data_IF_814790442323
#
_entry.id   IF_814790442323
#
_cell.length_a   1.000
_cell.length_b   1.000
_cell.length_c   1.000
_cell.angle_alpha   90.00
_cell.angle_beta   90.00
_cell.angle_gamma   90.00
#
_symmetry.space_group_name_H-M   'P 1'
#
loop_
_entity.id
_entity.type
_entity.pdbx_description
1 polymer ?
#
# COMPACT_ATOMS: atom_id res chain seq x y z
N UNK A 1 -39.23 36.43 37.84
CA UNK A 1 -39.68 37.74 37.22
C UNK A 1 -39.16 37.35 35.69
N UNK A 2 -40.81 37.06 34.72
CA UNK A 2 -40.92 38.14 33.74
C UNK A 2 -39.54 38.91 32.70
N UNK A 3 -39.57 38.70 31.55
CA UNK A 3 -40.87 38.37 30.38
C UNK A 3 -39.82 37.87 29.34
N UNK A 4 -40.71 37.14 28.91
CA UNK A 4 -41.25 37.23 27.36
C UNK A 4 -41.88 38.75 26.72
N UNK A 5 -41.35 39.00 25.56
CA UNK A 5 -42.76 38.69 24.40
C UNK A 5 -42.52 38.79 23.15
N UNK A 6 -43.13 38.04 22.33
CA UNK A 6 -43.53 38.26 20.98
C UNK A 6 -42.97 39.18 19.72
N UNK A 7 -42.94 38.60 18.54
CA UNK A 7 -44.03 38.54 17.49
C UNK A 7 -44.26 39.98 16.09
N UNK A 8 -43.86 39.54 14.98
CA UNK A 8 -45.43 39.78 14.25
C UNK A 8 -44.37 40.53 12.82
N UNK A 9 -44.74 39.26 12.05
CA UNK A 9 -45.24 39.57 10.86
C UNK A 9 -45.16 40.88 9.71
N UNK A 10 -45.35 39.83 8.58
CA UNK A 10 -46.09 41.08 7.07
C UNK A 10 -45.14 41.47 6.32
N UNK A 11 -44.62 41.25 4.84
CA UNK A 11 -45.37 41.05 3.69
C UNK A 11 -45.44 42.32 2.43
N UNK A 12 -45.80 41.85 1.38
CA UNK A 12 -45.96 42.36 0.39
C UNK A 12 -44.63 43.61 -0.13
N UNK A 13 -44.70 43.62 -1.59
CA UNK A 13 -45.14 43.83 -2.70
C UNK A 13 -44.07 43.56 -3.73
N UNK A 14 -44.06 42.82 -5.04
CA UNK A 14 -44.43 43.32 -6.37
C UNK A 14 -43.90 45.10 -6.55
N UNK A 15 -43.09 44.55 -7.53
CA UNK A 15 -42.86 45.73 -8.16
C UNK A 15 -42.21 45.46 -9.79
N UNK A 16 -43.02 45.00 -11.18
CA UNK A 16 -42.60 44.46 -12.17
C UNK A 16 -42.67 46.22 -12.59
N UNK A 17 -41.59 46.07 -13.42
CA UNK A 17 -41.53 47.22 -14.50
C UNK A 17 -41.32 46.20 -16.12
N UNK A 18 -41.84 46.06 -17.01
CA UNK A 18 -41.05 45.84 -18.22
C UNK A 18 -40.80 46.90 -18.83
N UNK A 19 -39.54 46.83 -19.86
CA UNK A 19 -39.37 47.14 -20.90
C UNK A 19 -38.54 46.16 -21.69
N UNK A 20 -39.64 45.82 -22.56
CA UNK A 20 -39.13 45.17 -23.83
C UNK A 20 -37.53 45.57 -24.42
N UNK A 21 -37.06 44.93 -25.23
CA UNK A 21 -37.35 44.30 -26.71
C UNK A 21 -36.22 42.97 -27.31
N UNK A 22 -36.40 42.61 -27.66
CA UNK A 22 -35.85 41.51 -28.66
C UNK A 22 -34.38 41.22 -28.66
N UNK A 23 -33.79 39.75 -28.39
CA UNK A 23 -33.70 38.79 -29.64
C UNK A 23 -33.49 37.55 -28.79
N UNK A 24 -34.73 36.41 -29.62
CA UNK A 24 -33.80 34.79 -29.33
C UNK A 24 -33.09 34.93 -30.74
N UNK A 25 -32.18 34.34 -30.01
CA UNK A 25 -30.78 32.72 -30.35
C UNK A 25 -30.81 31.55 -29.69
N UNK A 26 -31.49 30.66 -29.59
CA UNK A 26 -31.22 29.53 -29.07
C UNK A 26 -29.70 28.94 -29.60
N UNK A 27 -29.22 28.32 -28.18
CA UNK A 27 -28.34 27.39 -28.43
C UNK A 27 -27.29 27.86 -27.52
N UNK A 28 -26.62 26.59 -26.79
CA UNK A 28 -25.60 26.84 -25.85
C UNK A 28 -25.92 26.26 -24.13
N UNK A 29 -26.65 24.70 -23.75
CA UNK A 29 -26.98 23.94 -22.83
C UNK A 29 -25.29 24.15 -23.06
N UNK A 30 -24.38 24.67 -21.77
CA UNK A 30 -22.72 24.21 -21.47
C UNK A 30 -23.00 23.11 -20.48
N UNK A 31 -22.75 21.94 -21.47
CA UNK A 31 -22.71 20.65 -20.54
C UNK A 31 -21.14 20.67 -20.37
N UNK A 32 -21.61 20.44 -19.39
CA UNK A 32 -20.45 20.22 -17.79
C UNK A 32 -19.66 18.91 -18.70
N UNK A 33 -18.66 19.58 -19.42
CA UNK A 33 -17.28 18.59 -20.04
C UNK A 33 -16.98 17.45 -19.26
N UNK A 34 -17.40 16.24 -19.03
CA UNK A 34 -16.92 15.22 -18.87
C UNK A 34 -15.76 15.29 -17.81
N UNK A 35 -15.07 15.14 -16.94
CA UNK A 35 -13.99 15.42 -16.41
C UNK A 35 -12.92 14.05 -17.03
N UNK A 36 -12.10 14.91 -17.78
CA UNK A 36 -10.84 13.95 -18.66
C UNK A 36 -9.99 13.13 -17.86
N UNK A 37 -10.84 11.43 -17.61
CA UNK A 37 -10.20 10.51 -17.11
C UNK A 37 -8.83 10.65 -17.45
N UNK A 38 -7.25 10.89 -16.53
CA UNK A 38 -6.09 10.98 -17.32
C UNK A 38 -6.40 9.29 -18.01
N UNK A 39 -5.80 9.41 -18.90
CA UNK A 39 -5.51 7.78 -19.29
C UNK A 39 -4.96 6.96 -18.24
N UNK A 40 -5.30 5.70 -18.15
CA UNK A 40 -4.68 4.67 -17.29
C UNK A 40 -3.48 4.30 -17.98
N UNK A 41 -2.23 4.81 -16.94
CA UNK A 41 -1.06 4.67 -17.70
C UNK A 41 -0.58 3.13 -17.99
N UNK A 42 -0.13 3.17 -19.22
CA UNK A 42 0.64 2.10 -19.71
C UNK A 42 0.89 1.00 -18.31
N UNK A 43 1.02 -0.36 -18.56
CA UNK A 43 1.85 -1.23 -17.73
C UNK A 43 3.35 -0.88 -17.79
N UNK A 44 4.12 -0.91 -16.78
CA UNK A 44 5.60 -0.94 -17.49
C UNK A 44 6.66 -1.75 -18.03
N UNK A 45 7.66 -1.18 -18.53
CA UNK A 45 8.17 -2.32 -19.41
C UNK A 45 8.76 -4.02 -18.39
N UNK A 46 9.00 -4.55 -19.03
CA UNK A 46 9.39 -6.15 -18.05
C UNK A 46 10.63 -5.47 -17.08
N UNK A 47 10.21 -6.16 -15.81
CA UNK A 47 11.96 -6.39 -15.20
C UNK A 47 13.02 -7.27 -15.79
N UNK A 48 14.15 -6.83 -15.05
CA UNK A 48 15.30 -7.49 -15.67
C UNK A 48 15.40 -8.42 -14.05
N UNK A 49 14.96 -9.80 -13.99
CA UNK A 49 14.65 -10.03 -13.14
C UNK A 49 15.90 -10.58 -12.25
N UNK A 50 17.29 -10.52 -12.89
CA UNK A 50 18.92 -10.46 -12.07
C UNK A 50 19.18 -9.23 -11.11
N UNK A 51 18.81 -8.42 -11.85
CA UNK A 51 19.45 -7.06 -11.01
C UNK A 51 18.67 -6.49 -9.74
N UNK A 52 17.59 -6.73 -9.37
CA UNK A 52 17.00 -6.60 -8.26
C UNK A 52 17.30 -7.06 -6.74
N UNK A 53 18.00 -6.47 -6.12
CA UNK A 53 18.10 -7.11 -4.51
C UNK A 53 16.51 -6.86 -4.14
N UNK A 54 16.02 -7.75 -3.45
CA UNK A 54 14.76 -8.03 -2.74
C UNK A 54 15.20 -8.35 -1.40
N UNK A 55 16.21 -8.30 -1.00
CA UNK A 55 16.37 -8.68 0.74
C UNK A 55 15.67 -7.40 1.63
N UNK A 56 15.52 -5.91 1.02
CA UNK A 56 15.25 -4.86 1.57
C UNK A 56 13.77 -5.31 1.91
N UNK A 57 13.00 -5.51 0.64
CA UNK A 57 11.41 -5.74 0.42
C UNK A 57 11.33 -7.23 1.00
N UNK A 58 11.66 -8.08 1.21
CA UNK A 58 11.16 -9.07 1.89
C UNK A 58 11.18 -8.60 3.22
N UNK A 59 12.02 -8.37 3.82
CA UNK A 59 12.08 -7.92 4.82
C UNK A 59 11.06 -6.91 5.53
N UNK A 60 10.59 -6.10 4.91
CA UNK A 60 9.06 -5.56 5.19
C UNK A 60 7.94 -6.61 5.57
N UNK A 61 8.10 -7.64 4.62
CA UNK A 61 6.92 -8.80 4.56
C UNK A 61 7.31 -9.86 6.43
N UNK A 62 8.65 -9.37 6.78
CA UNK A 62 8.73 -10.20 8.29
C UNK A 62 8.76 -9.17 9.05
N UNK A 63 8.31 -10.27 10.81
CA UNK A 63 8.03 -9.49 12.11
C UNK A 63 8.64 -8.28 12.26
N UNK A 64 8.64 -6.99 12.96
CA UNK A 64 9.32 -6.06 13.38
C UNK A 64 10.48 -6.67 14.70
N UNK A 65 9.71 -7.10 14.86
CA UNK A 65 10.88 -7.75 16.42
C UNK A 65 12.18 -8.37 15.92
N UNK A 66 12.06 -8.23 15.04
CA UNK A 66 13.35 -9.08 14.42
C UNK A 66 14.08 -10.16 14.08
N UNK A 67 13.04 -11.27 14.83
CA UNK A 67 13.07 -12.50 14.84
C UNK A 67 12.75 -13.42 13.74
N UNK A 68 13.27 -12.28 12.39
CA UNK A 68 13.25 -13.31 11.26
C UNK A 68 14.29 -12.61 10.39
N UNK A 69 15.42 -13.57 10.13
CA UNK A 69 15.96 -12.39 9.45
C UNK A 69 16.23 -13.44 8.00
N UNK A 70 16.22 -12.24 6.98
CA UNK A 70 16.22 -12.51 5.57
C UNK A 70 17.95 -13.18 5.60
N UNK A 71 18.04 -14.09 4.85
CA UNK A 71 19.98 -14.49 4.47
C UNK A 71 19.68 -14.13 3.18
N UNK A 72 18.89 -14.74 2.04
CA UNK A 72 18.86 -14.34 0.62
C UNK A 72 17.34 -14.28 0.41
N UNK A 73 17.23 -13.14 -0.87
CA UNK A 73 16.07 -13.12 -1.51
C UNK A 73 16.14 -13.53 -3.17
N UNK A 74 15.61 -14.04 -3.61
CA UNK A 74 15.74 -13.92 -5.43
C UNK A 74 14.56 -14.24 -6.07
N UNK A 75 14.50 -13.04 -7.04
CA UNK A 75 13.29 -13.27 -7.92
C UNK A 75 13.13 -14.36 -8.71
N UNK A 76 11.34 -14.79 -8.73
CA UNK A 76 11.11 -15.69 -9.42
C UNK A 76 10.74 -15.70 -11.02
N UNK A 77 10.00 -14.26 -10.51
CA UNK A 77 8.82 -13.61 -11.69
C UNK A 77 8.42 -12.14 -11.53
N UNK A 78 8.66 -11.36 -12.53
CA UNK A 78 8.11 -9.60 -12.18
C UNK A 78 6.96 -10.04 -13.21
N UNK A 79 6.06 -9.86 -13.08
CA UNK A 79 4.52 -9.08 -13.89
C UNK A 79 4.07 -7.55 -13.58
N UNK A 80 4.10 -7.14 -14.75
CA UNK A 80 4.21 -5.51 -14.89
C UNK A 80 2.46 -5.53 -14.38
N UNK A 81 1.87 -4.70 -14.11
CA UNK A 81 0.64 -4.31 -13.72
C UNK A 81 0.82 -2.88 -13.50
N UNK A 82 -0.75 -2.51 -13.17
CA UNK A 82 -1.08 -0.96 -12.43
C UNK A 82 -1.61 -0.83 -11.15
N UNK A 83 -0.71 -0.70 -10.28
CA UNK A 83 -0.94 -1.10 -8.91
C UNK A 83 -1.67 0.27 -7.95
N UNK A 84 -2.89 0.09 -7.11
CA UNK A 84 -3.22 1.08 -6.33
C UNK A 84 -2.18 1.33 -5.32
N UNK A 85 -2.44 2.86 -5.03
CA UNK A 85 -1.40 3.59 -3.94
C UNK A 85 -2.09 3.11 -3.00
N UNK A 86 -1.26 3.21 -1.81
CA UNK A 86 -1.66 3.31 -0.64
C UNK A 86 -2.52 4.79 -0.13
N UNK A 87 -3.28 4.90 0.87
CA UNK A 87 -4.55 6.08 0.66
C UNK A 87 -2.90 6.99 1.34
N UNK A 88 -2.18 6.96 2.23
CA UNK A 88 -0.77 7.73 2.60
C UNK A 88 0.06 8.09 1.38
N UNK A 89 -0.31 7.65 0.48
CA UNK A 89 0.87 7.90 -0.64
C UNK A 89 0.29 8.38 -1.86
N UNK A 90 -1.10 8.54 -2.05
CA UNK A 90 -2.07 9.47 -3.32
C UNK A 90 -1.97 10.77 -2.81
N UNK A 91 -1.29 11.42 -1.69
CA UNK A 91 -1.21 12.71 -1.53
C UNK A 91 0.08 13.06 -1.56
N UNK A 92 1.40 12.59 -2.29
CA UNK A 92 2.55 12.32 -2.37
C UNK A 92 3.01 14.18 -3.11
N UNK A 93 4.08 14.93 -2.67
CA UNK A 93 4.12 16.24 -3.16
C UNK A 93 4.67 16.10 -4.13
N UNK A 94 5.69 14.70 -5.05
CA UNK A 94 6.37 14.61 -5.85
C UNK A 94 5.32 14.03 -6.95
N UNK A 95 4.25 13.95 -6.78
CA UNK A 95 3.23 13.26 -8.06
C UNK A 95 1.76 14.26 -8.06
N UNK A 96 1.29 14.36 -9.14
CA UNK A 96 0.08 15.20 -9.79
C UNK A 96 -1.34 14.52 -8.73
N UNK A 97 -1.95 15.78 -8.13
CA UNK A 97 -2.58 15.34 -7.65
C UNK A 97 -3.86 14.37 -7.73
N UNK A 98 -4.75 14.18 -7.10
CA UNK A 98 -5.47 12.85 -7.42
C UNK A 98 -4.85 11.40 -8.33
N UNK A 99 -3.82 11.13 -8.21
CA UNK A 99 -3.15 10.01 -8.86
C UNK A 99 -3.40 8.74 -8.16
N UNK A 100 -3.91 7.78 -8.30
CA UNK A 100 -4.36 7.04 -7.19
C UNK A 100 -3.98 5.30 -7.23
N UNK A 101 -3.17 5.42 -8.58
CA UNK A 101 -2.65 4.27 -8.76
C UNK A 101 -1.41 4.26 -10.06
N UNK A 102 -0.24 3.58 -9.68
CA UNK A 102 0.86 3.81 -10.28
C UNK A 102 1.37 2.51 -11.13
N UNK A 103 2.13 2.70 -12.26
CA UNK A 103 2.71 1.66 -13.17
C UNK A 103 3.27 1.01 -11.88
N UNK A 104 3.85 -0.36 -12.01
CA UNK A 104 4.53 -1.27 -11.11
C UNK A 104 4.69 -2.62 -11.17
N UNK A 105 5.13 -3.62 -10.56
CA UNK A 105 5.14 -4.95 -10.53
C UNK A 105 4.69 -5.82 -9.79
N UNK A 106 4.45 -7.24 -9.90
CA UNK A 106 3.92 -7.79 -8.57
C UNK A 106 5.02 -9.04 -8.97
N UNK A 107 6.31 -9.24 -7.95
CA UNK A 107 6.90 -10.00 -7.90
C UNK A 107 6.79 -10.76 -7.26
N UNK A 108 6.99 -12.14 -8.17
CA UNK A 108 7.45 -13.39 -7.28
C UNK A 108 8.30 -13.78 -7.08
N UNK A 109 8.82 -14.27 -5.58
CA UNK A 109 9.99 -14.14 -5.11
C UNK A 109 10.20 -15.97 -4.70
N UNK A 110 11.19 -15.93 -4.31
CA UNK A 110 12.15 -17.42 -3.20
C UNK A 110 12.94 -16.74 -2.11
N UNK A 111 12.96 -16.86 -1.38
CA UNK A 111 13.75 -16.44 0.34
C UNK A 111 14.17 -17.22 1.15
N UNK A 112 15.40 -17.12 1.46
CA UNK A 112 15.76 -18.11 2.68
C UNK A 112 15.41 -17.55 4.22
N UNK A 113 14.47 -17.51 4.90
CA UNK A 113 14.73 -17.09 6.27
C UNK A 113 15.23 -17.99 7.08
N UNK A 114 15.85 -17.20 8.37
CA UNK A 114 15.90 -17.98 9.58
C UNK A 114 15.57 -17.51 10.40
N UNK A 115 14.83 -18.00 11.77
CA UNK A 115 14.26 -17.85 12.98
C UNK A 115 15.39 -17.81 13.75
N UNK A 116 15.84 -16.26 14.41
CA UNK A 116 16.53 -15.82 15.45
C UNK A 116 15.63 -15.67 16.56
N UNK A 117 15.88 -16.68 18.00
CA UNK A 117 14.96 -16.90 19.00
C UNK A 117 15.60 -14.89 19.81
N UNK A 118 14.85 -14.29 19.18
CA UNK A 118 15.20 -13.37 20.56
C UNK A 118 13.81 -12.58 21.92
N UNK A 119 14.41 -12.14 22.51
CA UNK A 119 13.35 -12.37 24.04
C UNK A 119 13.07 -13.21 24.69
N UNK A 120 13.74 -14.22 24.70
CA UNK A 120 13.98 -15.52 25.56
C UNK A 120 14.70 -15.35 26.45
N UNK A 121 15.93 -14.48 26.24
CA UNK A 121 16.24 -14.54 27.78
C UNK A 121 16.98 -15.62 28.81
N UNK A 122 16.40 -15.81 29.58
CA UNK A 122 17.45 -17.36 30.27
C UNK A 122 16.04 -18.25 30.18
N UNK A 123 14.75 -17.86 29.36
CA UNK A 123 13.77 -18.80 29.53
C UNK A 123 14.36 -20.06 28.32
N UNK A 124 13.45 -21.20 28.03
CA UNK A 124 14.37 -22.10 27.23
C UNK A 124 13.43 -21.69 25.84
N UNK A 125 14.30 -21.82 24.92
CA UNK A 125 14.04 -21.23 23.84
C UNK A 125 13.46 -23.01 22.76
N UNK A 126 12.44 -22.76 22.55
CA UNK A 126 12.09 -24.00 22.06
C UNK A 126 12.01 -24.48 20.62
N UNK A 127 12.35 -26.20 20.56
CA UNK A 127 12.73 -26.79 19.94
C UNK A 127 12.00 -26.51 17.91
N UNK A 128 11.09 -25.91 18.22
CA UNK A 128 10.57 -25.98 16.73
C UNK A 128 9.18 -24.34 17.54
N UNK A 129 8.90 -23.66 16.40
CA UNK A 129 7.80 -23.02 16.25
C UNK A 129 6.81 -22.93 14.96
N UNK A 130 5.44 -22.46 14.95
CA UNK A 130 4.92 -22.56 13.62
C UNK A 130 5.42 -21.39 13.05
N UNK A 131 5.95 -21.46 11.53
CA UNK A 131 6.19 -20.25 10.85
C UNK A 131 4.46 -20.02 9.98
N UNK A 132 4.07 -18.84 10.05
CA UNK A 132 2.63 -18.78 9.26
C UNK A 132 3.66 -17.83 7.70
N UNK A 133 3.46 -18.54 7.14
CA UNK A 133 3.83 -18.25 5.67
C UNK A 133 2.50 -17.60 4.83
N UNK A 134 2.60 -16.44 4.41
CA UNK A 134 1.20 -15.83 3.82
C UNK A 134 1.50 -17.51 2.38
N UNK A 135 0.39 -17.30 2.55
CA UNK A 135 -0.56 -18.51 1.28
C UNK A 135 -1.59 -17.46 0.23
N UNK A 136 -1.39 -17.72 -1.25
CA UNK A 136 -2.21 -17.57 -1.86
C UNK A 136 -1.85 -16.20 -3.26
N UNK A 137 -2.55 -15.83 -3.92
CA UNK A 137 -2.38 -15.58 -5.13
C UNK A 137 -1.90 -13.83 -5.09
N UNK A 138 -2.34 -13.27 -3.93
CA UNK A 138 -2.49 -12.33 -3.76
C UNK A 138 -2.85 -11.72 -2.49
N UNK A 139 -1.59 -11.56 -1.42
CA UNK A 139 -1.85 -11.31 -0.04
C UNK A 139 -0.63 -10.01 0.06
N UNK A 140 -1.26 -9.38 0.84
CA UNK A 140 -0.99 -8.33 1.47
C UNK A 140 -0.05 -8.45 3.02
N UNK A 141 -0.15 -9.87 3.14
CA UNK A 141 0.16 -10.21 4.34
C UNK A 141 1.66 -10.50 4.89
N UNK A 142 1.60 -10.40 5.84
CA UNK A 142 3.42 -10.44 6.55
C UNK A 142 3.83 -12.04 7.24
N UNK A 143 5.06 -12.70 7.05
CA UNK A 143 5.35 -13.29 8.27
C UNK A 143 4.79 -13.63 9.38
N UNK A 144 4.77 -14.41 9.88
CA UNK A 144 4.58 -14.29 11.57
C UNK A 144 5.04 -16.14 11.90
N UNK A 145 5.93 -15.81 13.18
CA UNK A 145 5.91 -16.82 14.23
C UNK A 145 4.77 -17.16 15.24
N UNK A 146 4.58 -18.56 15.55
CA UNK A 146 3.37 -18.38 16.40
C UNK A 146 4.44 -18.91 18.05
N UNK A 147 2.97 -19.10 18.98
CA UNK A 147 4.01 -19.09 20.28
C UNK A 147 3.68 -17.51 21.12
N UNK A 148 4.16 -16.37 20.40
CA UNK A 148 3.78 -14.73 20.45
C UNK A 148 2.51 -14.78 19.85
N UNK A 149 1.45 -14.57 21.12
CA UNK A 149 0.05 -14.36 20.72
C UNK A 149 -0.83 -13.85 19.87
N UNK A 150 -0.91 -14.90 18.94
CA UNK A 150 -1.96 -14.41 17.74
C UNK A 150 -3.10 -14.87 17.58
N UNK A 151 -4.40 -14.17 17.79
CA UNK A 151 -5.25 -14.16 16.73
C UNK A 151 -4.91 -13.61 14.84
N UNK A 152 -4.63 -14.40 14.45
CA UNK A 152 -4.23 -13.97 13.18
C UNK A 152 -5.58 -14.16 12.30
N UNK A 153 -5.80 -12.86 11.73
CA UNK A 153 -7.00 -12.45 10.94
C UNK A 153 -6.86 -13.54 9.74
N UNK A 154 -7.85 -14.32 9.36
CA UNK A 154 -8.01 -15.16 7.92
C UNK A 154 -6.55 -16.15 8.12
N UNK A 155 -6.50 -16.78 8.82
CA UNK A 155 -5.56 -18.24 8.99
C UNK A 155 -5.45 -19.13 8.13
N UNK A 156 -6.60 -19.03 7.12
CA UNK A 156 -7.05 -19.82 6.19
C UNK A 156 -5.87 -19.16 4.92
N UNK A 157 -5.58 -18.21 4.92
CA UNK A 157 -4.71 -17.45 3.65
C UNK A 157 -3.16 -17.59 4.28
N UNK A 158 -2.75 -18.79 5.19
CA UNK A 158 -1.21 -18.99 6.00
C UNK A 158 -0.71 -20.32 5.62
N UNK A 159 0.47 -20.48 4.74
CA UNK A 159 0.62 -21.92 5.13
C UNK A 159 1.28 -22.26 6.31
N UNK A 160 1.79 -22.86 7.36
CA UNK A 160 1.94 -23.49 8.26
C UNK A 160 3.38 -24.38 8.45
N UNK A 161 4.70 -23.81 8.95
CA UNK A 161 5.45 -25.00 8.50
C UNK A 161 6.29 -24.64 9.92
N UNK A 162 6.93 -25.43 10.66
CA UNK A 162 7.74 -25.64 11.50
C UNK A 162 9.15 -24.81 11.10
N UNK A 163 9.30 -24.11 11.69
CA UNK A 163 11.19 -23.56 11.61
C UNK A 163 11.55 -23.88 13.28
N UNK A 164 12.93 -24.17 13.07
CA UNK A 164 13.80 -24.50 14.13
C UNK A 164 14.57 -23.31 14.60
N UNK A 165 15.58 -22.87 15.43
CA UNK A 165 16.34 -22.02 16.06
C UNK A 165 17.24 -21.67 15.13
N UNK A 166 17.60 -20.67 14.36
CA UNK A 166 19.01 -20.78 13.48
C UNK A 166 18.97 -21.57 12.15
N UNK A 167 17.95 -22.61 11.63
CA UNK A 167 17.95 -22.93 10.47
C UNK A 167 17.68 -22.36 9.66
N UNK A 168 18.06 -22.06 8.42
CA UNK A 168 17.44 -21.71 6.79
C UNK A 168 16.37 -22.65 6.45
N UNK A 169 15.43 -21.65 6.09
CA UNK A 169 13.90 -22.34 5.67
C UNK A 169 13.59 -21.66 4.20
N UNK A 170 13.60 -21.96 3.31
CA UNK A 170 12.83 -21.42 2.07
C UNK A 170 11.73 -21.55 2.03
N UNK A 171 11.37 -19.82 1.74
CA UNK A 171 9.77 -19.33 1.72
C UNK A 171 9.48 -18.83 0.30
N UNK A 172 8.15 -19.25 -0.08
CA UNK A 172 7.69 -18.42 -1.28
C UNK A 172 7.08 -17.06 -0.59
N UNK A 173 6.63 -16.44 -1.74
CA UNK A 173 6.17 -14.73 -1.43
C UNK A 173 6.08 -13.72 -2.32
N UNK A 174 5.44 -13.12 -2.53
CA UNK A 174 5.12 -12.06 -4.03
C UNK A 174 4.89 -10.64 -2.87
N UNK A 175 5.99 -9.57 -3.55
CA UNK A 175 6.03 -8.63 -3.29
C UNK A 175 5.25 -7.81 -4.49
N UNK A 176 4.81 -6.62 -4.16
CA UNK A 176 4.49 -5.62 -4.46
C UNK A 176 5.26 -3.99 -5.10
N UNK A 177 5.53 -3.63 -5.81
CA UNK A 177 5.95 -2.34 -5.84
C UNK A 177 5.92 -1.61 -7.29
N UNK A 178 5.55 -0.61 -6.95
CA UNK A 178 5.84 0.74 -7.76
C UNK A 178 6.46 1.39 -8.15
N UNK A 179 6.84 1.61 -9.77
CA UNK A 179 8.48 2.70 -10.38
C UNK A 179 7.78 3.98 -10.07
N UNK A 180 9.17 4.42 -8.96
CA UNK A 180 8.94 5.85 -8.61
C UNK A 180 10.80 6.27 -8.38
N UNK A 181 11.11 6.90 -7.84
CA UNK A 181 12.73 7.46 -7.91
C UNK A 181 13.16 7.72 -6.17
N UNK A 182 14.22 7.16 -6.54
CA UNK A 182 15.09 7.77 -5.18
C UNK A 182 15.46 8.99 -4.95
N UNK A 183 15.57 9.40 -3.81
CA UNK A 183 16.30 10.90 -3.24
C UNK A 183 17.31 11.47 -4.36
N UNK A 184 17.78 10.48 -4.91
CA UNK A 184 18.89 11.31 -6.65
C UNK A 184 18.06 11.16 -7.56
N UNK A 185 16.80 10.94 -8.05
CA UNK A 185 16.05 11.02 -9.01
C UNK A 185 16.44 9.95 -9.55
N UNK A 186 16.77 8.55 -9.31
CA UNK A 186 17.50 7.22 -9.93
C UNK A 186 15.73 6.66 -9.86
N UNK A 187 15.62 5.80 -10.93
CA UNK A 187 14.68 4.89 -11.00
C UNK A 187 14.72 3.83 -10.13
N UNK A 188 13.46 3.64 -9.11
CA UNK A 188 13.84 2.47 -7.61
C UNK A 188 12.19 2.05 -8.26
N UNK A 189 12.27 0.47 -7.61
CA UNK A 189 11.17 -0.06 -7.32
C UNK A 189 10.75 0.65 -5.37
N UNK A 190 9.01 1.11 -5.33
CA UNK A 190 9.22 1.33 -4.30
C UNK A 190 8.01 0.22 -3.45
N UNK A 191 8.97 -0.46 -2.91
CA UNK A 191 7.98 -1.69 -2.32
C UNK A 191 7.04 -1.01 -1.75
N UNK A 192 5.17 -1.41 -1.93
CA UNK A 192 4.23 -1.71 -1.32
C UNK A 192 4.45 -1.74 0.11
N UNK A 193 3.73 -1.30 1.37
CA UNK A 193 3.94 -1.05 2.84
C UNK A 193 3.36 -2.13 3.05
N UNK A 194 3.54 -3.62 3.23
CA UNK A 194 3.60 -4.81 4.48
C UNK A 194 2.97 -4.10 5.99
N UNK A 195 3.86 -3.41 6.10
CA UNK A 195 3.68 -3.17 7.71
C UNK A 195 2.13 -1.82 8.05
N UNK A 196 1.26 -1.55 7.64
CA UNK A 196 0.56 -0.62 7.64
C UNK A 196 -0.99 -1.45 8.07
N UNK A 197 -1.17 -1.74 9.26
CA UNK A 197 -2.42 -1.82 10.15
C UNK A 197 -2.36 -2.47 11.64
N UNK A 198 -1.22 -1.91 11.92
CA UNK A 198 -0.86 -2.46 13.48
C UNK A 198 -0.30 -1.31 14.01
N UNK A 199 -1.32 -0.25 14.72
CA UNK A 199 -0.89 0.57 15.49
C UNK A 199 0.37 1.38 15.14
N UNK A 200 0.82 2.42 14.81
CA UNK A 200 1.78 3.88 14.98
C UNK A 200 1.67 4.36 13.58
N UNK A 201 1.77 5.80 13.49
CA UNK A 201 1.73 6.43 12.84
C UNK A 201 3.38 6.68 11.89
N UNK A 202 4.23 6.54 12.85
CA UNK A 202 5.74 6.74 12.44
C UNK A 202 6.32 6.27 11.21
N UNK A 203 5.86 5.23 10.77
CA UNK A 203 6.25 4.63 10.07
C UNK A 203 5.51 4.75 8.59
N UNK A 204 4.27 5.00 8.26
CA UNK A 204 3.36 5.35 7.55
C UNK A 204 4.10 5.79 6.11
N UNK A 205 5.09 6.39 6.37
CA UNK A 205 5.89 7.37 5.57
C UNK A 205 7.22 6.68 4.63
N UNK A 206 7.65 5.60 5.47
CA UNK A 206 8.71 5.00 5.13
C UNK A 206 9.01 3.96 4.06
N UNK A 207 9.43 4.99 2.89
CA UNK A 207 9.55 4.07 1.58
C UNK A 207 10.42 3.29 1.80
N UNK A 208 10.73 1.61 1.03
CA UNK A 208 11.42 0.64 0.75
C UNK A 208 11.91 1.02 -0.58
N UNK A 209 12.96 1.12 -1.07
CA UNK A 209 13.69 1.67 -2.13
C UNK A 209 14.32 0.10 -2.67
N UNK A 210 13.78 -0.36 -4.08
CA UNK A 210 14.75 -1.65 -4.18
C UNK A 210 15.41 -0.55 -5.54
N UNK A 211 16.69 -0.02 -5.88
CA UNK A 211 17.46 -0.02 -6.37
C UNK A 211 17.07 -0.75 -7.92
N UNK A 212 16.96 -0.27 -9.11
CA UNK A 212 17.30 -0.90 -10.30
C UNK A 212 18.42 -0.62 -10.96
N UNK A 213 19.42 -1.71 -11.27
CA UNK A 213 20.29 -1.37 -12.15
C UNK A 213 20.26 -1.05 -13.58
N UNK A 214 20.46 -0.02 -14.06
CA UNK A 214 20.66 0.60 -15.58
C UNK A 214 21.04 -0.62 -16.46
#
# INVERSE_FOLDING_TARGET
>A
MKNLPLFIIVGIALGVTASCQSNTAHEGAAAEAPASTPPAAAPPAPLSISAVDLKPGVAEQTPREGYLQVVSAKVLKAEPLQLRLPAMWQSDPDRADGVKAAPGYRISYEAVLQWIPQGFGHQKVPASLPLYAPNGRDTLASFRVGGLNLNVPGRERYTVTPIEPRKPLTVHGTLYAFLGQNEQQQPALVVYPYRGRAGGFDDSFKKVLLPIPR
#
